data_IF_904012373069
#
_entry.id   IF_904012373069
#
_cell.length_a   1.000
_cell.length_b   1.000
_cell.length_c   1.000
_cell.angle_alpha   90.00
_cell.angle_beta   90.00
_cell.angle_gamma   90.00
#
_symmetry.space_group_name_H-M   'P 1'
#
loop_
_entity.id
_entity.type
_entity.pdbx_description
1 polymer ?
#
# COMPACT_ATOMS: atom_id res chain seq x y z
N UNK A 1 6.74 20.11 -19.05
CA UNK A 1 6.83 19.56 -17.72
C UNK A 1 6.14 19.26 -17.11
N UNK A 2 6.47 17.64 -16.32
CA UNK A 2 5.19 16.74 -16.53
C UNK A 2 4.43 17.61 -15.29
N UNK A 3 2.73 17.84 -15.70
CA UNK A 3 2.09 17.99 -14.21
C UNK A 3 1.50 16.38 -13.47
N UNK A 4 2.17 16.91 -12.14
CA UNK A 4 2.01 15.73 -11.06
C UNK A 4 0.71 15.84 -11.09
N UNK A 5 0.44 14.31 -11.06
CA UNK A 5 -1.29 13.97 -11.03
C UNK A 5 -1.62 14.25 -9.32
N UNK A 6 -2.56 15.16 -9.04
CA UNK A 6 -3.05 15.39 -8.22
C UNK A 6 -3.74 13.81 -7.99
N UNK A 7 -3.45 13.48 -6.25
CA UNK A 7 -3.79 12.17 -5.38
C UNK A 7 -4.74 12.68 -4.42
N UNK A 8 -6.05 12.32 -4.36
CA UNK A 8 -6.99 12.66 -2.87
C UNK A 8 -6.61 11.33 -2.36
N UNK A 9 -7.26 11.82 -1.08
CA UNK A 9 -7.32 10.40 0.31
C UNK A 9 -8.29 10.49 0.51
N UNK A 10 -9.20 9.68 1.28
CA UNK A 10 -10.44 9.38 2.20
C UNK A 10 -10.71 8.49 3.12
N UNK A 11 -11.02 8.75 4.09
CA UNK A 11 -11.20 7.39 4.85
C UNK A 11 -12.80 7.50 4.73
N UNK A 12 -12.92 5.57 4.89
CA UNK A 12 -14.16 5.51 4.36
C UNK A 12 -14.43 4.81 6.50
N UNK A 13 -15.33 5.76 6.87
CA UNK A 13 -15.81 5.27 7.98
C UNK A 13 -16.19 3.67 8.06
N UNK A 14 -15.82 3.17 8.90
CA UNK A 14 -16.61 1.09 9.07
C UNK A 14 -18.30 1.88 9.98
N UNK A 15 -18.71 0.81 9.02
CA UNK A 15 -20.11 1.19 10.35
C UNK A 15 -19.77 0.32 11.94
N UNK A 16 -18.77 -0.02 12.19
CA UNK A 16 -18.95 -0.82 13.46
C UNK A 16 -17.93 0.54 14.00
N UNK A 17 -17.21 1.49 13.52
CA UNK A 17 -16.64 2.81 14.02
C UNK A 17 -16.77 2.73 15.77
N UNK A 18 -18.07 3.34 15.45
CA UNK A 18 -18.93 4.22 16.39
C UNK A 18 -19.26 2.65 17.21
N UNK A 19 -19.37 1.36 16.92
CA UNK A 19 -19.26 0.34 17.71
C UNK A 19 -18.41 -0.17 18.62
N UNK A 20 -16.95 -0.13 18.18
CA UNK A 20 -15.83 -0.40 18.68
C UNK A 20 -15.77 0.01 19.86
N UNK A 21 -15.40 -0.94 21.22
CA UNK A 21 -15.25 -0.88 22.59
C UNK A 21 -14.66 0.38 23.18
N UNK A 22 -13.68 0.36 22.40
CA UNK A 22 -12.73 2.11 23.25
C UNK A 22 -13.30 3.13 22.25
N UNK A 23 -13.81 3.08 21.12
CA UNK A 23 -14.87 4.38 21.05
C UNK A 23 -15.81 4.68 21.57
N UNK A 24 -16.89 3.89 22.22
CA UNK A 24 -17.72 3.48 22.88
C UNK A 24 -17.08 4.23 24.26
N UNK A 25 -16.86 3.49 24.88
CA UNK A 25 -16.15 3.78 26.10
C UNK A 25 -15.72 5.46 26.31
N UNK A 26 -14.82 5.69 25.22
CA UNK A 26 -14.20 7.18 25.60
C UNK A 26 -15.30 7.88 25.68
N UNK A 27 -16.29 7.88 24.75
CA UNK A 27 -17.92 8.82 24.43
C UNK A 27 -18.48 8.70 25.81
N UNK A 28 -18.32 7.75 26.33
CA UNK A 28 -19.15 7.63 27.66
C UNK A 28 -18.92 7.90 29.01
N UNK A 29 -17.42 7.59 28.66
CA UNK A 29 -16.64 7.84 30.35
C UNK A 29 -15.87 8.86 30.24
N UNK A 30 -15.51 9.74 29.33
CA UNK A 30 -14.46 10.70 29.36
C UNK A 30 -15.29 12.05 29.43
N UNK A 31 -15.57 13.17 30.26
CA UNK A 31 -15.77 14.41 29.75
C UNK A 31 -15.66 15.07 28.01
N UNK A 32 -15.69 15.13 27.10
CA UNK A 32 -15.37 15.72 25.96
C UNK A 32 -15.10 14.52 25.32
N UNK A 33 -15.24 13.74 25.29
CA UNK A 33 -14.96 12.48 24.94
C UNK A 33 -15.82 12.31 23.54
N UNK A 34 -16.74 12.83 23.07
CA UNK A 34 -16.63 13.30 21.91
C UNK A 34 -15.99 13.74 20.82
N UNK A 35 -15.50 15.19 21.32
CA UNK A 35 -14.62 16.01 20.81
C UNK A 35 -13.50 15.03 20.47
N UNK A 36 -12.67 14.73 21.46
CA UNK A 36 -11.75 13.64 21.44
C UNK A 36 -12.18 12.16 20.48
N UNK A 37 -12.66 11.95 20.05
CA UNK A 37 -13.14 11.45 18.78
C UNK A 37 -13.12 12.25 17.72
N UNK A 38 -13.45 13.05 17.57
CA UNK A 38 -13.50 13.96 16.69
C UNK A 38 -11.59 14.23 15.96
N UNK A 39 -11.04 14.48 17.34
CA UNK A 39 -9.29 15.30 16.92
C UNK A 39 -8.94 13.82 16.58
N UNK A 40 -9.20 12.55 16.86
CA UNK A 40 -8.71 11.36 16.35
C UNK A 40 -9.02 11.42 14.89
N UNK A 41 -10.36 11.10 14.69
CA UNK A 41 -10.48 11.11 13.16
C UNK A 41 -9.86 12.05 11.97
N UNK A 42 -9.47 13.32 12.64
CA UNK A 42 -8.65 14.83 11.94
C UNK A 42 -7.20 14.01 12.01
N UNK A 43 -6.64 13.40 13.23
CA UNK A 43 -5.45 12.76 13.48
C UNK A 43 -5.47 11.45 12.05
N UNK A 44 -6.71 10.36 11.90
CA UNK A 44 -6.32 9.80 11.17
C UNK A 44 -6.31 10.30 9.61
N UNK A 45 -7.09 11.24 9.41
CA UNK A 45 -7.44 12.39 7.43
C UNK A 45 -5.82 12.72 7.68
N UNK A 46 -4.93 13.55 8.79
CA UNK A 46 -3.95 13.96 8.07
C UNK A 46 -2.68 13.27 7.91
N UNK A 47 -2.64 11.86 8.37
CA UNK A 47 -2.04 10.61 8.66
C UNK A 47 -2.20 10.06 6.98
N UNK A 48 -3.28 9.71 6.46
CA UNK A 48 -3.55 9.10 5.73
C UNK A 48 -2.49 9.38 3.99
N UNK A 49 -1.62 10.89 3.94
CA UNK A 49 -0.47 11.05 2.71
C UNK A 49 0.65 10.12 2.82
N UNK A 50 0.35 10.19 4.22
CA UNK A 50 2.07 8.84 4.65
C UNK A 50 1.28 7.42 5.59
N UNK A 51 0.24 7.19 5.02
CA UNK A 51 0.25 5.37 4.52
C UNK A 51 -0.48 5.35 6.95
N UNK A 52 -0.92 5.87 7.14
CA UNK A 52 -1.11 6.47 8.49
C UNK A 52 0.15 6.98 9.67
N UNK A 53 0.52 7.32 9.42
CA UNK A 53 1.82 8.60 10.02
C UNK A 53 1.66 9.52 9.96
N UNK A 54 1.78 10.26 11.22
CA UNK A 54 1.81 11.37 11.32
C UNK A 54 3.58 11.82 12.16
N UNK A 55 4.55 12.40 11.08
CA UNK A 55 5.49 12.20 11.06
C UNK A 55 6.00 13.94 11.66
N UNK A 56 7.12 13.41 13.10
CA UNK A 56 7.72 14.19 14.20
C UNK A 56 8.62 15.16 12.77
N UNK A 57 8.20 16.72 13.32
CA UNK A 57 9.59 17.18 12.57
C UNK A 57 10.56 17.75 13.11
N UNK A 58 9.88 17.69 14.70
CA UNK A 58 11.04 18.01 15.79
C UNK A 58 11.29 19.75 15.53
N UNK A 59 10.67 20.41 14.82
CA UNK A 59 10.29 21.72 15.49
C UNK A 59 9.59 22.38 16.47
N UNK A 60 8.96 21.28 17.01
CA UNK A 60 8.28 21.87 18.48
C UNK A 60 9.27 20.85 19.17
N UNK A 61 8.83 20.87 20.72
CA UNK A 61 8.88 20.04 22.35
C UNK A 61 8.53 18.72 22.20
N UNK A 62 7.18 18.63 21.54
CA UNK A 62 6.55 17.20 21.22
C UNK A 62 5.50 17.16 19.69
N UNK A 63 5.37 16.29 19.42
CA UNK A 63 4.34 15.55 18.70
C UNK A 63 3.31 16.00 18.38
N UNK A 64 2.63 16.31 20.03
CA UNK A 64 0.86 16.68 20.34
C UNK A 64 0.74 18.57 20.17
N UNK A 65 2.11 19.23 20.34
CA UNK A 65 2.42 20.08 19.59
C UNK A 65 2.11 20.82 18.17
N UNK A 66 2.89 19.92 17.34
CA UNK A 66 2.81 19.69 15.39
C UNK A 66 1.51 19.41 15.45
N UNK A 67 0.96 18.64 16.08
CA UNK A 67 -1.11 17.94 15.78
C UNK A 67 -1.66 19.25 15.56
N UNK A 68 -1.75 19.96 16.86
CA UNK A 68 -2.22 21.47 17.14
C UNK A 68 -2.32 22.26 16.58
N UNK A 69 -1.23 22.44 15.93
CA UNK A 69 -0.70 23.67 14.99
C UNK A 69 -2.15 23.32 13.88
N UNK A 70 -1.65 22.01 13.45
CA UNK A 70 -1.73 21.25 11.89
C UNK A 70 -3.68 21.18 12.17
N UNK A 71 -3.96 21.08 13.33
CA UNK A 71 -5.39 20.68 13.54
C UNK A 71 -6.05 21.66 14.15
N UNK A 72 -5.88 23.15 14.42
CA UNK A 72 -6.56 24.41 14.82
C UNK A 72 -7.32 23.39 16.26
N UNK A 73 -6.51 22.50 17.15
CA UNK A 73 -7.41 22.14 18.26
C UNK A 73 -6.49 22.40 19.44
N UNK A 74 -7.10 22.45 20.49
CA UNK A 74 -6.63 22.72 21.79
C UNK A 74 -5.50 21.43 22.55
N UNK A 75 -4.48 21.95 22.72
CA UNK A 75 -3.28 21.27 23.53
C UNK A 75 -3.74 20.27 24.45
N UNK A 76 -4.24 20.42 25.53
CA UNK A 76 -4.98 19.41 26.31
C UNK A 76 -5.35 18.05 26.06
N UNK A 77 -6.52 18.70 24.94
CA UNK A 77 -7.47 17.70 24.13
C UNK A 77 -6.66 16.70 23.10
N UNK A 78 -5.47 17.13 22.36
CA UNK A 78 -4.89 16.35 21.57
C UNK A 78 -4.21 15.23 22.72
N UNK A 79 -3.74 16.49 23.48
CA UNK A 79 -2.59 15.46 24.55
C UNK A 79 -3.22 13.99 25.09
N UNK A 80 -4.41 14.54 25.36
CA UNK A 80 -5.91 13.27 26.26
C UNK A 80 -5.91 12.37 25.31
N UNK A 81 -6.30 12.70 23.77
CA UNK A 81 -6.31 11.94 22.69
C UNK A 81 -5.28 11.12 22.18
N UNK A 82 -4.07 11.29 22.60
CA UNK A 82 -2.76 10.64 22.03
C UNK A 82 -2.45 9.87 23.46
N UNK A 83 -2.65 9.78 24.37
CA UNK A 83 -2.36 9.31 25.52
C UNK A 83 -3.81 7.91 26.05
N UNK A 84 -4.71 8.31 25.29
CA UNK A 84 -6.12 7.62 25.28
C UNK A 84 -5.78 6.83 24.27
N UNK A 85 -5.66 6.88 22.95
CA UNK A 85 -6.00 5.72 21.87
C UNK A 85 -4.66 5.41 21.74
N UNK A 86 -3.32 6.13 22.48
CA UNK A 86 -2.58 4.83 22.71
C UNK A 86 -2.44 3.82 23.77
N UNK A 87 -3.15 3.83 24.73
CA UNK A 87 -3.87 3.10 25.71
C UNK A 87 -4.87 1.70 24.93
N UNK A 88 -5.54 2.00 24.56
CA UNK A 88 -6.59 1.81 23.76
C UNK A 88 -5.72 1.05 21.97
N UNK A 89 -4.85 0.60 22.17
CA UNK A 89 -4.13 -0.04 21.07
C UNK A 89 -4.53 0.57 19.74
N UNK A 90 -4.99 1.81 19.57
CA UNK A 90 -5.38 2.66 18.36
C UNK A 90 -4.03 3.71 17.61
N UNK A 91 -2.72 3.69 18.69
CA UNK A 91 -2.61 4.56 18.18
C UNK A 91 -1.07 4.01 18.84
N UNK A 92 0.28 4.44 18.23
CA UNK A 92 1.67 4.06 18.96
C UNK A 92 2.57 5.29 18.94
N UNK A 93 3.44 5.92 19.50
CA UNK A 93 4.21 6.43 19.30
C UNK A 93 5.56 5.43 18.89
N UNK A 94 6.28 5.83 18.08
CA UNK A 94 7.94 5.50 17.22
C UNK A 94 8.80 5.93 18.60
N UNK A 95 9.59 5.34 18.30
CA UNK A 95 11.52 5.82 19.03
C UNK A 95 11.83 7.14 18.54
N UNK A 96 11.32 7.73 17.25
CA UNK A 96 11.77 8.80 16.46
C UNK A 96 10.49 9.95 16.64
N UNK A 97 9.54 9.63 17.92
CA UNK A 97 8.67 10.45 18.12
C UNK A 97 6.86 10.70 17.41
N UNK A 98 7.20 10.34 16.22
CA UNK A 98 6.12 9.97 14.99
C UNK A 98 4.82 9.23 15.81
N UNK A 99 3.96 9.86 15.55
CA UNK A 99 2.54 8.84 15.75
C UNK A 99 2.08 8.27 14.59
N UNK A 100 1.66 6.69 15.03
CA UNK A 100 1.13 6.10 13.52
C UNK A 100 -0.21 5.72 14.29
N UNK A 101 -0.92 5.63 13.45
CA UNK A 101 -2.13 5.49 13.38
C UNK A 101 -2.74 3.82 12.69
N UNK A 102 -2.70 2.79 14.07
CA UNK A 102 -2.53 1.54 13.71
C UNK A 102 -3.72 1.04 12.72
N UNK A 103 -4.99 1.79 12.65
CA UNK A 103 -6.21 1.42 11.87
C UNK A 103 -6.33 1.82 10.40
N UNK A 104 -5.77 3.03 10.44
CA UNK A 104 -5.66 3.48 8.71
C UNK A 104 -5.27 2.42 7.64
N UNK A 105 -4.34 1.41 7.35
CA UNK A 105 -4.13 0.25 6.59
C UNK A 105 -5.68 -0.38 6.55
N UNK A 106 -6.52 -0.37 7.36
CA UNK A 106 -7.74 -1.18 7.01
C UNK A 106 -8.48 -0.38 6.64
N UNK A 107 -8.33 0.70 6.98
CA UNK A 107 -9.28 2.07 6.76
C UNK A 107 -9.26 2.95 5.15
N UNK A 108 -8.31 2.83 4.54
CA UNK A 108 -7.90 3.59 3.42
C UNK A 108 -8.52 2.73 2.06
N UNK A 109 -8.92 4.03 1.00
CA UNK A 109 -9.09 3.87 0.02
C UNK A 109 -8.55 5.17 -0.76
N UNK A 110 -7.81 4.87 -2.12
CA UNK A 110 -7.19 5.32 -3.10
C UNK A 110 -7.92 5.74 -4.51
N UNK A 111 -8.05 6.95 -5.02
CA UNK A 111 -8.62 7.07 -6.40
C UNK A 111 -7.72 7.96 -7.01
N UNK A 112 -8.13 8.31 -8.34
CA UNK A 112 -7.50 9.13 -9.30
C UNK A 112 -8.68 10.16 -9.46
N UNK A 113 -7.83 11.61 -10.05
CA UNK A 113 -8.98 12.71 -10.49
C UNK A 113 -9.92 12.34 -10.96
N UNK A 114 -9.76 11.15 -11.95
CA UNK A 114 -10.67 10.48 -12.89
C UNK A 114 -12.18 10.19 -12.14
N UNK A 115 -11.65 9.13 -11.52
CA UNK A 115 -12.93 8.81 -10.23
C UNK A 115 -13.53 9.60 -9.52
N UNK A 116 -12.51 10.51 -9.38
CA UNK A 116 -13.72 11.67 -8.31
C UNK A 116 -14.29 12.36 -9.49
N UNK A 117 -13.69 12.98 -10.31
CA UNK A 117 -14.99 13.60 -11.16
C UNK A 117 -15.84 12.58 -11.55
N UNK A 118 -16.00 11.87 -12.03
CA UNK A 118 -17.30 10.11 -12.13
C UNK A 118 -18.26 10.80 -10.37
N UNK A 119 -17.79 10.48 -9.37
CA UNK A 119 -18.15 10.39 -8.56
C UNK A 119 -18.99 11.69 -8.23
N UNK A 120 -18.40 12.73 -8.20
CA UNK A 120 -18.64 13.91 -8.17
C UNK A 120 -20.50 14.40 -9.11
N UNK A 121 -19.73 13.81 -10.37
CA UNK A 121 -20.81 14.00 -11.63
C UNK A 121 -22.31 13.23 -11.18
N UNK A 122 -21.82 11.92 -10.31
CA UNK A 122 -22.97 11.31 -10.10
C UNK A 122 -23.78 11.64 -8.48
N UNK A 123 -22.98 12.12 -8.03
CA UNK A 123 -23.17 12.84 -6.52
C UNK A 123 -24.38 14.22 -7.22
N UNK A 124 -23.94 14.84 -8.40
CA UNK A 124 -24.58 15.75 -8.61
C UNK A 124 -26.43 15.88 -9.33
N UNK A 125 -25.98 14.47 -10.21
CA UNK A 125 -27.64 13.70 -10.36
C UNK A 125 -28.38 13.55 -9.24
N UNK A 126 -27.77 13.29 -7.95
CA UNK A 126 -28.63 12.71 -6.52
C UNK A 126 -29.12 14.42 -5.97
N UNK A 127 -28.70 15.60 -6.40
CA UNK A 127 -29.74 15.99 -5.90
C UNK A 127 -31.46 16.69 -5.46
N UNK A 128 -31.41 16.75 -4.19
CA UNK A 128 -32.92 16.31 -4.17
C UNK A 128 -33.64 17.20 -4.79
N UNK A 129 -34.65 16.14 -5.35
CA UNK A 129 -35.85 17.11 -6.54
C UNK A 129 -36.52 17.98 -5.55
N UNK A 130 -36.13 19.22 -4.76
CA UNK A 130 -36.98 20.49 -4.59
C UNK A 130 -37.64 20.65 -5.71
N UNK A 131 -39.25 20.52 -5.49
CA UNK A 131 -40.59 21.22 -6.47
C UNK A 131 -40.01 21.22 -8.06
N UNK A 132 -40.37 20.44 -8.38
CA UNK A 132 -41.67 19.55 -9.33
C UNK A 132 -42.70 18.80 -9.71
N UNK A 133 -43.71 18.41 -9.31
CA UNK A 133 -44.89 18.09 -9.95
C UNK A 133 -44.82 16.84 -10.92
N UNK A 134 -45.44 15.54 -10.18
CA UNK A 134 -45.45 14.38 -11.12
C UNK A 134 -46.46 14.75 -12.31
N UNK A 135 -45.77 14.15 -13.35
CA UNK A 135 -47.04 13.92 -14.57
C UNK A 135 -46.52 12.71 -15.12
N UNK A 136 -46.87 11.08 -14.95
CA UNK A 136 -47.14 10.40 -15.99
C UNK A 136 -46.75 9.39 -16.82
N UNK A 137 -46.81 8.16 -16.66
CA UNK A 137 -46.97 6.76 -17.36
C UNK A 137 -45.93 5.91 -17.94
N UNK A 138 -44.97 5.16 -17.36
CA UNK A 138 -45.11 3.82 -18.13
C UNK A 138 -44.37 3.45 -19.08
N UNK A 139 -43.18 2.71 -18.78
CA UNK A 139 -42.95 1.20 -18.92
C UNK A 139 -41.43 1.31 -18.95
N UNK A 140 -40.86 0.51 -17.43
CA UNK A 140 -39.65 -0.14 -16.95
C UNK A 140 -39.45 -1.58 -16.75
N UNK A 141 -38.93 -2.57 -17.97
CA UNK A 141 -38.43 -3.31 -17.51
C UNK A 141 -37.33 -3.71 -17.54
N UNK A 142 -36.00 -2.97 -17.21
CA UNK A 142 -34.60 -3.09 -17.69
C UNK A 142 -33.38 -2.67 -16.77
N UNK A 143 -33.88 -2.10 -15.87
CA UNK A 143 -32.80 -1.26 -15.03
C UNK A 143 -31.76 -1.97 -14.22
N UNK A 144 -32.70 -3.02 -13.32
CA UNK A 144 -32.19 -3.76 -11.84
C UNK A 144 -31.63 -4.69 -12.86
N UNK A 145 -31.61 -5.09 -14.34
CA UNK A 145 -30.95 -6.31 -14.67
C UNK A 145 -29.52 -6.18 -15.16
N UNK A 146 -29.26 -4.19 -15.54
CA UNK A 146 -27.99 -4.02 -16.07
C UNK A 146 -27.25 -3.28 -14.72
N UNK A 147 -28.26 -3.25 -13.79
CA UNK A 147 -26.91 -2.85 -12.38
C UNK A 147 -26.34 -3.84 -11.77
N UNK A 148 -26.75 -5.16 -11.83
CA UNK A 148 -26.53 -6.12 -11.49
C UNK A 148 -24.89 -6.83 -12.09
N UNK A 149 -25.26 -6.81 -13.68
CA UNK A 149 -24.25 -7.19 -14.28
C UNK A 149 -22.93 -6.41 -14.21
N UNK A 150 -23.12 -4.84 -14.28
CA UNK A 150 -22.35 -3.59 -13.57
C UNK A 150 -21.72 -3.97 -12.63
N UNK A 151 -22.53 -4.07 -11.39
CA UNK A 151 -22.11 -4.42 -9.61
C UNK A 151 -21.16 -5.22 -9.67
N UNK A 152 -21.07 -6.74 -11.06
CA UNK A 152 -20.52 -8.40 -10.56
C UNK A 152 -19.62 -7.68 -11.11
N UNK A 153 -19.29 -6.37 -12.35
CA UNK A 153 -18.18 -6.71 -13.24
C UNK A 153 -17.16 -5.30 -11.98
N UNK A 154 -17.19 -4.87 -11.48
CA UNK A 154 -16.87 -4.13 -10.77
C UNK A 154 -15.93 -4.68 -9.37
N UNK A 155 -16.95 -5.64 -8.95
CA UNK A 155 -16.55 -6.22 -7.92
C UNK A 155 -15.36 -7.13 -8.16
N UNK A 156 -15.45 -7.41 -9.60
CA UNK A 156 -14.20 -8.69 -9.77
C UNK A 156 -13.13 -7.55 -10.00
N UNK A 157 -13.09 -6.38 -10.40
CA UNK A 157 -12.27 -5.79 -10.86
C UNK A 157 -11.41 -4.81 -9.55
N UNK A 158 -12.27 -4.81 -8.14
CA UNK A 158 -11.77 -4.65 -6.97
C UNK A 158 -10.70 -5.53 -6.58
N UNK A 159 -11.32 -6.96 -6.40
CA UNK A 159 -11.24 -8.33 -6.65
C UNK A 159 -9.35 -8.56 -6.76
N UNK A 160 -9.29 -8.24 -8.17
CA UNK A 160 -8.32 -8.02 -8.75
C UNK A 160 -7.33 -6.84 -8.22
N UNK A 161 -7.65 -5.67 -7.75
CA UNK A 161 -6.86 -4.44 -7.12
C UNK A 161 -6.34 -5.12 -5.51
N UNK A 162 -7.49 -5.47 -4.84
CA UNK A 162 -6.57 -5.88 -3.62
C UNK A 162 -5.59 -7.77 -3.86
N UNK A 163 -6.25 -8.48 -4.83
CA UNK A 163 -5.07 -9.36 -5.02
C UNK A 163 -3.97 -8.55 -5.89
N UNK A 164 -3.87 -8.01 -6.42
CA UNK A 164 -2.64 -7.15 -6.80
C UNK A 164 -1.95 -6.95 -6.16
N UNK A 165 -2.54 -5.76 -4.69
CA UNK A 165 -1.34 -5.31 -4.02
C UNK A 165 -0.82 -6.85 -2.54
N UNK A 166 -1.76 -7.64 -2.31
CA UNK A 166 -1.26 -8.89 -1.26
C UNK A 166 -0.30 -10.05 -2.28
N UNK A 167 -0.26 -9.21 -3.46
CA UNK A 167 0.11 -10.44 -4.84
C UNK A 167 1.77 -10.06 -4.88
N UNK A 168 2.02 -8.51 -4.68
CA UNK A 168 2.81 -7.75 -5.01
C UNK A 168 3.61 -8.14 -3.65
N UNK A 169 3.35 -8.12 -2.30
CA UNK A 169 4.14 -8.71 -1.36
C UNK A 169 4.98 -10.05 -1.73
N UNK A 170 3.88 -11.28 -1.72
CA UNK A 170 3.95 -12.36 -2.41
C UNK A 170 4.88 -12.72 -3.16
N UNK A 171 5.05 -11.87 -4.10
CA UNK A 171 5.71 -12.05 -5.27
C UNK A 171 7.14 -11.57 -4.75
N UNK A 172 7.21 -10.10 -4.49
CA UNK A 172 8.36 -9.04 -3.96
C UNK A 172 8.71 -10.56 -3.25
N UNK A 173 8.31 -10.93 -2.14
CA UNK A 173 9.06 -11.82 -1.16
C UNK A 173 9.31 -13.25 -1.59
N UNK A 174 9.08 -13.74 -2.43
CA UNK A 174 9.34 -15.01 -3.04
C UNK A 174 10.52 -14.68 -4.40
N UNK A 175 10.79 -13.57 -4.87
CA UNK A 175 11.88 -12.90 -6.12
C UNK A 175 13.12 -12.86 -4.77
N UNK A 176 12.70 -11.86 -3.62
CA UNK A 176 13.49 -11.76 -2.45
C UNK A 176 14.43 -13.20 -2.52
N UNK A 177 13.63 -13.77 -1.79
CA UNK A 177 14.15 -15.19 -1.53
C UNK A 177 14.73 -16.19 -2.05
N UNK A 178 14.67 -16.18 -3.24
CA UNK A 178 15.73 -16.68 -4.46
C UNK A 178 17.23 -16.02 -4.07
N UNK A 179 17.18 -14.49 -3.70
CA UNK A 179 18.36 -14.33 -4.16
C UNK A 179 19.21 -14.25 -2.23
N UNK A 180 18.16 -14.06 -1.92
CA UNK A 180 18.87 -13.81 -0.20
C UNK A 180 18.96 -15.57 0.29
N UNK A 181 18.75 -16.59 -0.21
CA UNK A 181 18.54 -17.78 -0.14
C UNK A 181 19.98 -18.76 -0.73
N UNK A 182 20.42 -17.88 -2.27
CA UNK A 182 21.16 -18.12 -3.02
C UNK A 182 22.54 -17.17 -2.60
N UNK A 183 23.03 -16.13 -2.21
CA UNK A 183 24.05 -15.95 -1.90
C UNK A 183 23.57 -14.48 -0.25
N UNK A 184 24.21 -14.99 1.04
CA UNK A 184 23.92 -14.55 2.24
C UNK A 184 24.20 -12.85 1.69
N UNK A 185 24.88 -12.04 0.92
CA UNK A 185 25.09 -10.88 0.73
C UNK A 185 24.18 -9.91 0.24
N UNK A 186 23.13 -10.67 -0.44
CA UNK A 186 21.65 -10.18 -0.86
C UNK A 186 20.64 -9.53 0.26
N UNK A 187 21.14 -9.80 1.78
CA UNK A 187 20.29 -9.46 2.62
C UNK A 187 20.56 -7.79 2.46
N UNK A 188 21.83 -7.10 2.33
CA UNK A 188 22.16 -5.55 2.75
C UNK A 188 21.16 -4.76 1.98
N UNK A 189 20.67 -5.45 0.42
CA UNK A 189 19.73 -4.51 -0.53
C UNK A 189 18.43 -4.81 -0.67
N UNK A 190 17.90 -5.55 0.56
CA UNK A 190 16.47 -5.24 0.20
C UNK A 190 15.61 -4.49 0.47
N UNK A 191 15.82 -3.39 0.97
CA UNK A 191 14.91 -2.01 0.48
C UNK A 191 15.04 -1.17 -0.85
N UNK A 192 16.54 -1.51 -1.66
CA UNK A 192 16.21 -0.77 -2.89
C UNK A 192 16.22 -2.01 -3.75
N UNK A 193 16.07 -3.26 -3.94
CA UNK A 193 15.21 -4.13 -4.58
C UNK A 193 13.77 -4.27 -4.48
N UNK A 194 12.91 -3.78 -3.75
CA UNK A 194 11.84 -3.59 -3.03
C UNK A 194 11.49 -2.63 -3.91
N UNK A 195 12.00 -0.93 -3.21
CA UNK A 195 11.82 0.02 -4.48
C UNK A 195 11.72 -0.46 -5.74
N UNK A 196 12.85 -0.94 -6.08
CA UNK A 196 12.87 -1.20 -8.03
C UNK A 196 11.97 -2.27 -8.25
N UNK A 197 11.34 -3.33 -7.91
CA UNK A 197 10.82 -4.09 -7.75
C UNK A 197 8.76 -3.68 -8.68
N UNK A 198 8.93 -2.40 -6.84
CA UNK A 198 7.74 -1.92 -6.92
C UNK A 198 7.22 -1.23 -8.34
N UNK A 199 8.37 -0.62 -8.66
CA UNK A 199 8.47 -0.10 -10.16
C UNK A 199 8.27 -0.50 -11.54
N UNK A 200 7.98 -2.14 -11.57
CA UNK A 200 7.86 -3.21 -12.42
C UNK A 200 6.53 -3.54 -12.89
N UNK A 201 6.26 -2.60 -13.92
CA UNK A 201 4.41 -3.45 -14.59
C UNK A 201 4.50 -4.93 -14.13
N UNK A 202 3.13 -5.14 -14.06
CA UNK A 202 2.55 -6.54 -13.30
C UNK A 202 3.38 -8.01 -13.74
N UNK A 203 3.34 -7.95 -14.95
CA UNK A 203 4.04 -8.88 -16.30
C UNK A 203 5.31 -9.10 -15.99
N UNK A 204 5.93 -8.48 -15.65
CA UNK A 204 7.49 -7.66 -15.55
C UNK A 204 7.77 -8.48 -14.05
N UNK A 205 6.73 -8.24 -13.02
CA UNK A 205 6.88 -9.16 -11.85
C UNK A 205 6.96 -10.51 -11.69
N UNK A 206 6.46 -11.13 -12.78
CA UNK A 206 6.50 -12.85 -12.52
C UNK A 206 7.70 -12.68 -14.06
N UNK A 207 8.29 -12.50 -14.60
CA UNK A 207 9.50 -12.25 -15.33
C UNK A 207 10.64 -12.19 -14.48
N UNK A 208 10.43 -11.32 -13.49
CA UNK A 208 11.80 -11.37 -12.44
C UNK A 208 11.40 -12.60 -11.58
N UNK A 209 10.52 -13.25 -11.43
CA UNK A 209 10.75 -14.40 -10.74
C UNK A 209 11.62 -15.55 -11.44
N UNK A 210 10.63 -15.65 -12.54
CA UNK A 210 11.42 -16.75 -13.63
C UNK A 210 12.67 -16.65 -13.76
N UNK A 211 13.08 -15.47 -14.20
CA UNK A 211 14.45 -14.89 -14.76
C UNK A 211 15.57 -15.18 -13.27
N UNK A 212 14.99 -14.83 -12.49
CA UNK A 212 15.57 -14.87 -11.08
C UNK A 212 15.90 -16.57 -10.54
N UNK A 213 14.68 -17.34 -10.63
CA UNK A 213 14.89 -18.84 -10.32
C UNK A 213 15.59 -19.39 -11.43
N UNK A 214 16.25 -19.12 -12.81
CA UNK A 214 17.22 -19.52 -13.70
C UNK A 214 18.29 -19.02 -14.02
N UNK A 215 18.57 -17.67 -13.46
CA UNK A 215 19.41 -16.70 -13.40
C UNK A 215 20.52 -17.59 -12.30
N UNK A 216 19.81 -18.08 -11.42
CA UNK A 216 20.17 -19.00 -9.89
C UNK A 216 20.77 -20.66 -10.02
N UNK A 217 20.17 -20.90 -10.98
CA UNK A 217 20.33 -22.31 -11.55
C UNK A 217 21.35 -22.16 -12.58
N UNK A 218 21.47 -21.02 -13.64
CA UNK A 218 22.45 -20.98 -14.59
C UNK A 218 23.69 -20.83 -13.63
N UNK A 219 23.60 -19.72 -12.71
CA UNK A 219 24.95 -19.36 -12.12
C UNK A 219 25.79 -20.26 -11.75
N UNK A 220 25.37 -21.44 -10.93
CA UNK A 220 26.03 -23.06 -10.40
C UNK A 220 26.68 -23.37 -11.28
N UNK A 221 25.66 -23.68 -12.55
CA UNK A 221 26.73 -24.35 -13.87
C UNK A 221 27.77 -23.66 -14.35
N UNK A 222 27.71 -22.54 -14.60
CA UNK A 222 29.05 -21.57 -15.13
C UNK A 222 29.85 -21.38 -14.20
N UNK A 223 29.52 -21.52 -12.90
CA UNK A 223 30.93 -20.61 -12.13
C UNK A 223 31.02 -22.20 -11.00
N UNK A 224 31.19 -23.06 -11.54
CA UNK A 224 31.04 -24.26 -10.42
C UNK A 224 32.31 -24.21 -9.00
N UNK A 225 33.33 -23.25 -9.33
CA UNK A 225 34.32 -22.95 -8.85
C UNK A 225 33.99 -21.79 -7.06
N UNK A 226 32.95 -21.16 -7.93
CA UNK A 226 32.74 -20.32 -6.44
C UNK A 226 31.42 -20.48 -5.60
N UNK A 227 31.76 -21.91 -4.61
CA UNK A 227 30.73 -22.52 -3.72
C UNK A 227 30.10 -21.45 -2.73
N UNK A 228 30.63 -19.82 -2.72
CA UNK A 228 29.79 -19.26 -2.30
C UNK A 228 28.63 -18.10 -2.76
N UNK A 229 28.89 -18.21 -4.07
CA UNK A 229 28.26 -17.60 -5.18
C UNK A 229 28.63 -15.93 -4.68
N UNK A 230 29.36 -15.37 -4.42
CA UNK A 230 29.63 -14.51 -3.63
C UNK A 230 30.15 -13.18 -4.87
N UNK A 231 30.54 -14.09 -6.29
CA UNK A 231 30.40 -13.16 -7.52
C UNK A 231 28.56 -12.87 -8.25
N UNK A 232 28.04 -13.38 -7.41
CA UNK A 232 26.71 -13.40 -8.46
C UNK A 232 26.33 -11.87 -8.16
N UNK A 233 25.35 -12.07 -9.14
CA UNK A 233 24.64 -10.59 -9.16
C UNK A 233 23.33 -10.41 -7.91
N UNK A 234 23.19 -9.62 -7.62
CA UNK A 234 22.68 -9.32 -6.05
C UNK A 234 21.00 -8.89 -6.82
N UNK A 235 20.03 -9.29 -6.04
CA UNK A 235 18.52 -8.71 -6.52
C UNK A 235 18.19 -7.32 -6.50
N UNK A 236 18.66 -6.39 -6.09
CA UNK A 236 18.80 -5.17 -6.74
C UNK A 236 19.09 -4.81 -8.45
N UNK A 237 20.57 -4.72 -8.20
CA UNK A 237 21.34 -5.01 -9.27
C UNK A 237 20.11 -6.10 -10.91
N UNK A 238 19.46 -7.14 -10.39
CA UNK A 238 19.39 -8.02 -11.42
C UNK A 238 17.97 -7.28 -11.95
N UNK A 239 17.44 -6.39 -11.22
CA UNK A 239 15.67 -5.88 -11.53
C UNK A 239 16.14 -4.23 -12.07
N UNK A 240 17.45 -4.17 -11.60
CA UNK A 240 17.98 -2.59 -12.21
C UNK A 240 18.87 -2.54 -13.22
N UNK A 241 18.97 -3.96 -14.01
CA UNK A 241 19.69 -4.03 -15.19
C UNK A 241 18.50 -4.65 -16.19
N UNK A 242 17.47 -5.22 -15.97
CA UNK A 242 16.37 -5.77 -16.60
C UNK A 242 16.97 -7.13 -16.62
N UNK A 243 17.78 -8.08 -15.92
CA UNK A 243 18.67 -8.74 -16.27
C UNK A 243 17.43 -10.21 -16.64
N UNK A 244 16.37 -10.18 -15.44
CA UNK A 244 15.39 -11.13 -15.66
C UNK A 244 15.14 -11.35 -16.91
N UNK A 245 14.87 -10.19 -17.99
CA UNK A 245 14.73 -10.46 -19.27
C UNK A 245 15.53 -11.62 -20.19
N UNK A 246 16.67 -11.59 -19.92
CA UNK A 246 17.84 -12.54 -20.62
C UNK A 246 17.77 -14.05 -19.97
N UNK A 247 16.76 -14.48 -19.08
CA UNK A 247 16.99 -15.30 -18.18
C UNK A 247 15.28 -15.79 -18.21
N UNK A 248 14.38 -15.68 -19.12
CA UNK A 248 13.00 -16.21 -19.03
C UNK A 248 13.04 -17.87 -19.61
N UNK A 249 14.09 -18.04 -20.13
CA UNK A 249 14.37 -19.40 -19.79
C UNK A 249 15.67 -20.10 -19.78
N UNK A 250 15.92 -21.19 -19.37
CA UNK A 250 16.85 -21.61 -18.91
C UNK A 250 18.05 -21.43 -19.83
N UNK A 251 19.30 -20.51 -19.93
CA UNK A 251 20.54 -20.67 -20.83
C UNK A 251 21.29 -22.22 -21.16
N UNK A 252 21.66 -21.83 -22.70
CA UNK A 252 22.83 -23.25 -23.05
C UNK A 252 23.97 -23.15 -22.14
N UNK A 253 23.83 -23.61 -21.53
CA UNK A 253 25.42 -24.09 -20.40
C UNK A 253 26.12 -24.34 -21.63
N UNK A 254 27.34 -23.20 -21.83
CA UNK A 254 28.50 -24.10 -22.92
C UNK A 254 29.41 -25.15 -22.54
N UNK A 255 29.42 -26.22 -22.77
CA UNK A 255 30.03 -26.89 -22.11
C UNK A 255 31.74 -26.57 -22.15
N UNK A 256 32.18 -26.26 -21.20
CA UNK A 256 33.83 -25.88 -21.20
C UNK A 256 34.37 -27.33 -21.67
N UNK A 257 34.51 -27.50 -22.83
CA UNK A 257 35.55 -28.20 -23.36
C UNK A 257 36.80 -28.21 -22.23
N UNK A 258 36.59 -29.68 -21.47
CA UNK A 258 37.93 -30.13 -20.56
C UNK A 258 38.96 -30.07 -21.55
N UNK A 259 39.92 -28.78 -21.23
CA UNK A 259 40.94 -28.97 -21.85
C UNK A 259 42.01 -30.22 -21.21
N UNK A 260 41.63 -31.26 -22.46
CA UNK A 260 42.87 -32.72 -22.00
C UNK A 260 44.43 -32.00 -21.77
N UNK A 261 44.84 -32.16 -20.40
CA UNK A 261 45.54 -32.24 -19.70
C UNK A 261 46.70 -32.97 -20.96
N UNK A 262 47.50 -32.70 -21.44
CA UNK A 262 48.69 -32.75 -21.70
C UNK A 262 49.35 -33.48 -20.93
N UNK A 263 49.85 -35.03 -20.44
CA UNK A 263 50.88 -35.33 -19.70
C UNK A 263 51.87 -35.70 -20.80
#
# INVERSE_FOLDING_TARGET
MASKTKIYFWIKLDENFFKNLAIKNLRKTVSGGDTLVIIYQQMLLSSLPNNGVIYYEGTLQDIAQEIVLNLDEKLDDVRLAIDYFQKAGLLQIGDDGSAEMLQVPMLIGQETNWNKYKRDKKLENFQPISNQLLTSSNQAPTEIEKEIELEIELEKEKEKEIERETNIDEKFARYFSIFHQFARKNGNKRAMALQEFMTLPPFQKDEAIIGAENYVKFYVLDNPDDKSHQYSVNAYEFIKNALFGDYQEMPEVKKVAKKKKWI
#
